data_IF_112575862793
#
_entry.id   IF_112575862793
#
_cell.length_a   1.000
_cell.length_b   1.000
_cell.length_c   1.000
_cell.angle_alpha   90.00
_cell.angle_beta   90.00
_cell.angle_gamma   90.00
#
_symmetry.space_group_name_H-M   'P 1'
#
loop_
_entity.id
_entity.type
_entity.pdbx_description
1 polymer ?
#
# COMPACT_ATOMS: atom_id res chain seq x y z
N UNK A 1 -28.62 -38.06 -8.65
CA UNK A 1 -28.20 -38.77 -7.64
C UNK A 1 -26.66 -38.96 -7.19
N UNK A 2 -25.78 -37.89 -6.59
CA UNK A 2 -25.59 -37.98 -5.21
C UNK A 2 -24.70 -39.06 -5.16
N UNK A 3 -23.36 -38.81 -5.00
CA UNK A 3 -22.34 -38.46 -3.23
C UNK A 3 -21.19 -37.97 -3.31
N UNK A 4 -21.53 -36.80 -2.70
CA UNK A 4 -20.82 -36.24 -1.83
C UNK A 4 -19.45 -36.96 -0.94
N UNK A 5 -18.52 -36.82 -0.79
CA UNK A 5 -18.03 -37.37 0.39
C UNK A 5 -17.30 -35.82 1.42
N UNK A 6 -17.60 -35.75 2.56
CA UNK A 6 -16.78 -34.76 3.76
C UNK A 6 -15.83 -35.68 3.92
N UNK A 7 -14.77 -35.09 4.16
CA UNK A 7 -13.63 -35.47 5.26
C UNK A 7 -13.91 -34.19 6.32
N UNK A 8 -13.87 -35.22 7.54
CA UNK A 8 -14.10 -35.34 9.10
C UNK A 8 -12.82 -34.81 9.51
N UNK A 9 -12.34 -33.57 10.35
CA UNK A 9 -11.32 -33.30 11.06
C UNK A 9 -11.23 -34.13 12.22
N UNK A 10 -10.52 -34.73 12.79
CA UNK A 10 -10.24 -34.96 14.27
C UNK A 10 -9.16 -34.79 14.37
N UNK A 11 -9.00 -33.44 15.70
CA UNK A 11 -8.11 -32.87 16.08
C UNK A 11 -7.73 -33.29 17.88
N UNK A 12 -6.78 -34.77 17.96
CA UNK A 12 -6.94 -34.85 19.49
C UNK A 12 -5.89 -33.47 19.95
N UNK A 13 -6.61 -33.25 21.02
CA UNK A 13 -5.54 -32.46 21.76
C UNK A 13 -4.96 -33.79 22.90
N UNK A 14 -3.52 -33.69 23.15
CA UNK A 14 -2.82 -34.05 23.88
C UNK A 14 -1.74 -33.16 24.71
N UNK A 15 -2.25 -33.40 25.80
CA UNK A 15 -1.21 -32.47 26.72
C UNK A 15 -0.31 -32.96 28.07
N UNK A 16 0.04 -32.66 29.06
CA UNK A 16 1.11 -32.97 29.81
C UNK A 16 2.33 -32.79 29.42
N UNK A 17 3.52 -32.51 30.68
CA UNK A 17 3.37 -32.25 32.16
C UNK A 17 4.50 -31.59 32.11
N UNK A 18 5.06 -30.38 32.88
CA UNK A 18 6.10 -30.34 33.66
C UNK A 18 6.38 -31.17 35.15
N UNK A 19 7.58 -30.63 35.47
CA UNK A 19 7.93 -31.27 36.86
C UNK A 19 8.38 -30.29 37.47
N UNK A 20 8.77 -29.67 38.25
CA UNK A 20 9.13 -28.47 39.29
C UNK A 20 10.82 -29.05 40.26
N UNK A 21 11.52 -27.99 40.28
CA UNK A 21 12.53 -27.85 41.03
C UNK A 21 13.03 -26.96 41.78
N UNK A 22 12.78 -26.59 43.17
CA UNK A 22 13.01 -25.92 44.17
C UNK A 22 14.51 -24.60 44.31
N UNK A 23 14.14 -24.14 45.25
CA UNK A 23 14.97 -23.02 46.17
C UNK A 23 14.22 -21.90 46.96
N UNK A 24 14.04 -21.96 48.44
CA UNK A 24 13.75 -21.00 49.17
C UNK A 24 14.08 -19.90 49.71
N UNK A 25 13.60 -18.59 50.09
CA UNK A 25 14.29 -17.80 50.54
C UNK A 25 13.51 -16.40 51.13
N UNK A 26 12.53 -16.33 52.51
CA UNK A 26 12.49 -14.80 52.86
C UNK A 26 11.93 -13.98 52.91
N UNK A 27 10.30 -14.02 53.47
CA UNK A 27 9.86 -13.29 54.34
C UNK A 27 9.89 -11.51 54.87
N UNK A 28 9.07 -10.50 54.79
CA UNK A 28 8.65 -9.81 55.60
C UNK A 28 9.19 -7.93 54.68
N UNK A 29 8.48 -7.30 54.58
CA UNK A 29 7.88 -6.69 55.22
C UNK A 29 7.07 -5.29 54.73
N UNK A 30 5.55 -5.11 54.81
CA UNK A 30 4.90 -3.53 54.79
C UNK A 30 4.66 -3.04 55.41
N UNK A 31 4.69 -1.52 55.84
CA UNK A 31 3.93 -0.95 56.72
C UNK A 31 2.29 -0.75 56.11
N UNK A 32 1.45 0.22 57.18
CA UNK A 32 -0.05 -0.06 57.21
C UNK A 32 -0.38 1.07 56.51
N UNK A 33 -2.18 1.35 56.03
CA UNK A 33 -3.19 1.87 55.97
C UNK A 33 -3.39 2.60 57.53
N UNK A 34 -3.38 4.09 57.32
CA UNK A 34 -4.21 4.63 58.57
C UNK A 34 -5.49 4.60 58.02
N UNK A 35 -6.45 4.27 58.95
CA UNK A 35 -7.79 4.73 59.75
C UNK A 35 -7.53 5.79 60.17
N UNK A 36 -8.59 7.48 60.05
CA UNK A 36 -8.67 8.56 60.99
C UNK A 36 -10.53 8.18 60.63
N UNK A 37 -11.15 8.27 62.43
CA UNK A 37 -12.62 8.48 61.93
C UNK A 37 -13.26 8.86 63.17
N UNK A 38 -14.43 9.58 63.26
CA UNK A 38 -15.35 10.08 64.18
C UNK A 38 -14.81 11.66 64.77
N UNK A 39 -15.86 12.63 64.33
CA UNK A 39 -15.89 13.94 65.24
C UNK A 39 -16.28 14.73 64.80
N UNK A 40 -17.91 14.72 65.06
CA UNK A 40 -19.11 15.43 64.94
C UNK A 40 -19.14 17.27 65.10
N UNK A 41 -19.89 18.16 64.13
CA UNK A 41 -21.15 18.97 65.10
C UNK A 41 -21.68 19.81 63.73
N UNK A 42 -22.88 19.62 64.11
CA UNK A 42 -23.68 20.66 63.43
C UNK A 42 -23.36 22.24 62.71
N UNK A 43 -24.16 22.09 61.36
CA UNK A 43 -25.27 23.37 61.11
C UNK A 43 -26.15 22.89 59.81
N UNK A 44 -27.16 22.94 59.90
CA UNK A 44 -28.13 23.15 58.85
C UNK A 44 -28.01 24.75 58.69
N UNK A 45 -27.60 24.71 57.14
CA UNK A 45 -27.98 26.32 56.30
C UNK A 45 -28.16 25.64 54.84
N UNK A 46 -29.54 26.45 53.90
CA UNK A 46 -29.75 26.31 52.68
C UNK A 46 -29.17 26.28 51.64
N UNK A 47 -28.82 25.09 51.11
CA UNK A 47 -28.13 25.41 49.65
C UNK A 47 -29.21 25.44 48.80
N UNK A 48 -30.06 26.59 48.06
CA UNK A 48 -30.96 26.60 47.28
C UNK A 48 -30.68 25.61 46.07
N UNK A 49 -31.67 24.23 45.75
CA UNK A 49 -31.68 23.89 44.86
C UNK A 49 -31.01 24.30 43.16
N UNK A 50 -30.34 24.19 42.95
CA UNK A 50 -30.13 24.83 41.43
C UNK A 50 -30.50 23.92 40.46
N UNK A 51 -31.72 25.16 40.23
CA UNK A 51 -32.12 24.47 38.49
C UNK A 51 -31.07 23.92 37.69
N UNK A 52 -31.56 23.10 37.30
CA UNK A 52 -31.38 22.36 35.71
C UNK A 52 -31.00 23.93 34.73
N UNK A 53 -29.98 24.07 34.27
CA UNK A 53 -29.63 24.90 33.40
C UNK A 53 -30.22 24.30 32.52
N UNK A 54 -31.39 25.09 31.40
CA UNK A 54 -31.97 24.66 30.65
C UNK A 54 -31.21 25.43 29.33
N UNK A 55 -30.03 24.85 28.82
CA UNK A 55 -29.40 25.81 27.85
C UNK A 55 -28.23 25.45 27.58
N UNK A 56 -27.39 24.32 28.01
CA UNK A 56 -26.28 23.64 26.77
C UNK A 56 -27.13 23.65 25.76
N UNK A 57 -27.34 24.77 24.68
CA UNK A 57 -27.54 24.50 22.99
C UNK A 57 -26.71 23.21 23.45
N UNK A 58 -27.13 22.10 22.40
CA UNK A 58 -26.44 21.10 22.25
C UNK A 58 -25.70 21.67 21.06
N UNK A 59 -24.62 22.23 20.71
CA UNK A 59 -24.21 22.39 19.47
C UNK A 59 -24.25 21.09 17.89
N UNK A 60 -25.20 21.81 17.37
CA UNK A 60 -25.49 20.22 16.21
C UNK A 60 -24.73 20.58 15.71
N UNK A 61 -24.07 19.20 15.17
CA UNK A 61 -22.69 19.19 14.34
C UNK A 61 -23.27 19.70 13.32
N UNK A 62 -21.86 21.01 12.80
CA UNK A 62 -22.40 21.74 11.94
C UNK A 62 -22.66 20.58 9.87
N UNK A 63 -22.59 19.40 10.41
CA UNK A 63 -22.92 18.69 9.26
C UNK A 63 -24.01 17.82 9.52
N UNK A 64 -25.16 18.19 10.26
CA UNK A 64 -26.50 17.56 10.66
C UNK A 64 -26.98 18.19 9.68
N UNK A 65 -27.81 17.83 9.05
CA UNK A 65 -28.21 16.19 8.43
C UNK A 65 -26.37 16.04 7.44
N UNK A 66 -26.29 14.56 8.13
CA UNK A 66 -24.91 13.91 7.40
C UNK A 66 -25.14 13.90 5.82
N UNK A 67 -23.49 14.44 5.63
CA UNK A 67 -23.29 14.66 4.07
C UNK A 67 -23.63 13.87 3.23
N UNK A 68 -24.10 13.57 2.09
CA UNK A 68 -24.30 13.21 1.03
C UNK A 68 -23.36 12.30 1.00
N UNK A 69 -23.32 10.45 0.22
CA UNK A 69 -22.81 9.87 -0.03
C UNK A 69 -21.59 10.30 -1.46
N UNK A 70 -20.37 10.34 -0.67
CA UNK A 70 -19.48 10.66 -1.70
C UNK A 70 -18.82 12.61 -1.28
N UNK A 71 -19.32 12.98 -0.06
CA UNK A 71 -19.08 14.07 0.87
C UNK A 71 -18.29 13.59 1.87
N UNK A 72 -17.82 14.56 2.33
CA UNK A 72 -17.54 14.48 4.21
C UNK A 72 -17.98 15.62 4.91
N UNK A 73 -17.65 15.36 5.86
CA UNK A 73 -17.44 16.91 6.87
C UNK A 73 -16.39 17.44 7.00
N UNK A 74 -15.92 18.53 6.28
CA UNK A 74 -14.68 19.09 6.63
C UNK A 74 -14.68 20.70 7.15
N UNK A 75 -14.80 21.56 8.52
CA UNK A 75 -14.62 22.46 8.82
C UNK A 75 -16.31 23.10 8.49
N UNK A 76 -16.67 22.19 8.98
CA UNK A 76 -18.45 22.47 8.76
C UNK A 76 -18.81 22.76 7.48
N UNK A 77 -18.46 22.25 6.52
CA UNK A 77 -18.97 21.82 5.37
C UNK A 77 -19.00 20.47 4.74
N UNK A 78 -19.64 20.27 3.57
CA UNK A 78 -19.51 18.88 2.62
C UNK A 78 -18.98 19.05 1.57
N UNK A 79 -17.53 18.25 1.73
CA UNK A 79 -16.25 18.81 0.69
C UNK A 79 -16.43 17.27 0.51
N UNK A 80 -15.91 17.08 -1.05
CA UNK A 80 -15.60 16.12 -1.30
C UNK A 80 -14.14 15.78 -1.22
N UNK A 81 -13.49 14.21 -0.47
CA UNK A 81 -12.16 14.31 -0.05
C UNK A 81 -11.15 14.68 -0.98
N UNK A 82 -10.19 15.41 -0.86
CA UNK A 82 -9.25 15.37 -2.04
C UNK A 82 -8.13 14.03 -2.55
N UNK A 83 -8.42 12.92 -1.65
CA UNK A 83 -6.70 12.07 -1.58
C UNK A 83 -8.04 10.90 -1.29
N UNK A 84 -7.29 9.62 -1.33
CA UNK A 84 -7.70 8.03 -0.51
C UNK A 84 -7.15 8.37 0.83
N UNK A 85 -6.45 8.74 1.39
CA UNK A 85 -5.84 9.46 2.97
C UNK A 85 -7.40 10.29 3.59
N UNK A 86 -7.68 11.06 2.59
CA UNK A 86 -8.93 11.48 3.51
C UNK A 86 -10.15 11.00 3.77
N UNK A 87 -10.81 10.12 2.52
CA UNK A 87 -11.58 9.17 2.53
C UNK A 87 -11.30 8.01 3.62
N UNK A 88 -9.97 7.83 4.14
CA UNK A 88 -9.69 6.50 4.97
C UNK A 88 -10.31 7.21 6.38
N UNK A 89 -9.77 8.63 6.38
CA UNK A 89 -10.11 9.26 7.59
C UNK A 89 -11.79 9.77 8.46
N UNK A 90 -12.46 9.23 7.08
CA UNK A 90 -14.15 8.90 7.71
C UNK A 90 -14.70 7.87 7.61
N UNK A 91 -13.88 7.36 6.57
CA UNK A 91 -14.84 6.39 6.18
C UNK A 91 -13.73 4.72 6.31
N UNK A 92 -13.97 3.39 6.76
CA UNK A 92 -13.63 2.26 7.01
C UNK A 92 -13.68 1.41 5.56
N UNK A 93 -14.74 1.90 4.59
CA UNK A 93 -15.23 1.19 3.21
C UNK A 93 -14.00 0.61 2.72
N UNK A 94 -14.45 -0.25 1.38
CA UNK A 94 -13.24 -1.41 1.10
C UNK A 94 -13.06 -0.78 0.01
N UNK A 95 -11.52 -1.55 -0.80
CA UNK A 95 -10.85 -0.84 -1.46
C UNK A 95 -12.04 -0.38 -2.85
N UNK A 96 -11.64 0.29 -3.82
CA UNK A 96 -11.94 0.53 -5.00
C UNK A 96 -12.29 1.91 -6.05
N UNK A 97 -12.63 2.17 -6.61
CA UNK A 97 -12.90 3.32 -6.89
C UNK A 97 -13.84 4.57 -6.24
N UNK A 98 -13.07 5.65 -6.08
CA UNK A 98 -13.62 6.88 -5.22
C UNK A 98 -13.85 7.96 -6.56
N UNK A 99 -14.82 9.06 -5.83
CA UNK A 99 -14.59 10.02 -6.66
C UNK A 99 -13.49 11.30 -5.72
N UNK A 100 -12.56 11.65 -6.07
CA UNK A 100 -11.56 12.79 -5.41
C UNK A 100 -11.71 13.98 -5.78
N UNK A 101 -11.85 15.09 -5.32
CA UNK A 101 -11.89 16.49 -5.81
C UNK A 101 -10.38 16.96 -5.93
N UNK A 102 -9.58 17.70 -6.39
CA UNK A 102 -8.53 17.82 -6.65
C UNK A 102 -8.74 19.94 -6.91
N UNK A 103 -8.21 20.93 -6.57
CA UNK A 103 -8.27 21.97 -6.68
C UNK A 103 -8.20 22.75 -8.23
N UNK A 104 -6.68 21.50 -8.72
CA UNK A 104 -6.34 22.08 -9.89
C UNK A 104 -6.82 21.08 -10.94
N UNK A 105 -7.45 19.49 -10.84
CA UNK A 105 -7.83 18.91 -11.93
C UNK A 105 -9.22 18.68 -11.93
N UNK A 106 -10.11 19.71 -11.20
CA UNK A 106 -11.74 18.68 -10.50
C UNK A 106 -11.39 16.99 -10.13
N UNK A 107 -13.11 17.31 -9.94
CA UNK A 107 -12.91 15.99 -9.62
C UNK A 107 -12.68 14.63 -10.48
N UNK A 108 -11.60 13.35 -10.22
CA UNK A 108 -11.73 12.56 -10.71
C UNK A 108 -12.00 11.41 -10.37
N UNK A 109 -12.55 9.99 -10.76
CA UNK A 109 -12.46 8.91 -10.17
C UNK A 109 -10.73 8.10 -9.82
N UNK A 110 -10.27 7.69 -8.56
CA UNK A 110 -8.59 7.04 -8.48
C UNK A 110 -9.23 5.59 -7.84
N UNK A 111 -8.48 4.90 -7.88
CA UNK A 111 -8.49 2.91 -7.13
C UNK A 111 -8.12 4.03 -5.62
N UNK A 112 -8.57 3.89 -4.57
CA UNK A 112 -7.96 3.57 -3.33
C UNK A 112 -7.83 2.39 -3.13
N UNK A 113 -6.82 1.89 -2.53
CA UNK A 113 -6.69 0.46 -1.49
C UNK A 113 -7.04 1.05 0.06
N UNK A 114 -7.72 0.69 0.29
CA UNK A 114 -8.38 0.83 1.81
C UNK A 114 -8.07 -0.19 2.75
N UNK A 115 -7.63 -1.04 2.66
CA UNK A 115 -7.54 -2.43 3.17
C UNK A 115 -5.57 -2.90 3.65
N UNK A 116 -4.76 -2.31 2.63
CA UNK A 116 -3.61 -2.61 2.69
C UNK A 116 -2.68 -1.74 3.83
N UNK A 117 -2.13 -2.04 4.52
CA UNK A 117 -1.23 -1.46 5.41
C UNK A 117 -1.96 -0.05 6.30
N UNK A 118 -3.36 -0.56 6.29
CA UNK A 118 -4.26 0.36 7.03
C UNK A 118 -4.22 1.62 5.78
N UNK A 119 -4.28 1.21 4.90
CA UNK A 119 -4.99 2.17 3.58
C UNK A 119 -4.89 3.19 3.59
N UNK A 120 -6.27 4.11 2.55
CA UNK A 120 -5.76 5.51 2.21
C UNK A 120 -5.02 5.67 1.05
N UNK A 121 -4.45 4.82 0.39
CA UNK A 121 -3.80 4.77 -0.74
C UNK A 121 -4.00 5.01 -2.22
N UNK A 122 -3.86 6.09 -3.03
CA UNK A 122 -4.51 6.30 -3.81
C UNK A 122 -3.12 5.77 -5.27
N UNK A 123 -3.96 4.60 -6.14
CA UNK A 123 -3.50 4.40 -7.30
C UNK A 123 -2.84 5.60 -8.25
N UNK A 124 -1.50 5.74 -9.03
CA UNK A 124 -0.97 6.64 -9.36
C UNK A 124 -1.13 5.95 -10.73
N UNK A 125 -0.43 4.35 -11.02
CA UNK A 125 -0.07 4.24 -12.46
C UNK A 125 -0.27 2.50 -12.23
N UNK A 126 -0.45 1.54 -13.53
CA UNK A 126 -0.55 0.67 -13.57
C UNK A 126 -0.14 -0.02 -14.58
N UNK A 127 1.16 -0.79 -15.01
CA UNK A 127 1.72 -1.65 -15.89
C UNK A 127 1.28 -3.11 -16.21
N UNK A 128 0.30 -3.06 -17.56
CA UNK A 128 -0.21 -4.96 -17.41
C UNK A 128 1.04 -5.68 -18.25
N UNK A 129 1.43 -6.70 -17.69
CA UNK A 129 2.07 -7.52 -18.84
C UNK A 129 1.00 -7.93 -19.63
N UNK A 130 1.69 -8.15 -20.95
CA UNK A 130 1.20 -8.77 -22.48
C UNK A 130 0.93 -7.53 -23.25
N UNK A 131 0.74 -6.14 -22.50
CA UNK A 131 0.69 -4.91 -23.46
C UNK A 131 1.94 -3.94 -23.45
N UNK A 132 2.60 -3.56 -24.90
CA UNK A 132 3.46 -3.10 -24.98
C UNK A 132 3.84 -1.69 -24.78
N UNK A 133 4.64 -1.52 -24.86
CA UNK A 133 5.28 -0.34 -23.76
C UNK A 133 6.40 -0.29 -22.98
N UNK A 134 6.76 0.98 -22.79
CA UNK A 134 8.29 1.10 -22.12
C UNK A 134 7.53 1.68 -20.76
N UNK A 135 8.01 1.28 -19.68
CA UNK A 135 7.07 1.49 -18.78
C UNK A 135 7.86 2.78 -17.77
N UNK A 136 9.38 2.88 -17.91
CA UNK A 136 9.08 4.40 -17.64
C UNK A 136 9.08 5.63 -18.23
N UNK A 137 8.64 5.49 -19.98
CA UNK A 137 8.41 6.71 -20.31
C UNK A 137 6.67 6.68 -20.27
N UNK A 138 6.07 5.13 -19.99
CA UNK A 138 4.76 5.55 -19.66
C UNK A 138 4.37 6.51 -18.42
N UNK A 139 5.26 6.44 -17.48
CA UNK A 139 4.94 6.90 -16.30
C UNK A 139 5.11 8.44 -16.13
N UNK A 140 6.37 8.37 -17.00
CA UNK A 140 6.51 9.95 -17.90
C UNK A 140 6.03 10.86 -18.66
N UNK A 141 4.92 9.91 -19.02
CA UNK A 141 4.48 10.56 -20.58
C UNK A 141 2.71 10.95 -19.84
N UNK A 142 2.21 11.34 -20.69
CA UNK A 142 0.90 11.90 -20.63
C UNK A 142 -0.16 10.91 -19.39
N UNK A 143 -1.23 11.49 -19.21
CA UNK A 143 -2.11 10.56 -18.10
C UNK A 143 -2.87 9.29 -19.30
N UNK A 144 -3.05 8.37 -19.09
CA UNK A 144 -3.58 7.26 -19.72
C UNK A 144 -4.36 6.71 -18.87
N UNK A 145 -5.60 6.31 -19.62
CA UNK A 145 -6.98 5.45 -19.47
C UNK A 145 -7.54 6.35 -17.89
N UNK A 146 -7.07 7.64 -17.65
CA UNK A 146 -7.47 7.89 -16.62
C UNK A 146 -8.91 8.35 -16.26
N UNK A 147 -9.98 8.66 -17.32
CA UNK A 147 -11.17 8.59 -17.48
C UNK A 147 -11.80 7.37 -17.93
N UNK A 148 -11.40 6.17 -17.81
CA UNK A 148 -11.64 4.67 -18.51
C UNK A 148 -11.70 4.25 -16.92
N UNK A 149 -13.40 4.03 -16.34
CA UNK A 149 -13.53 3.37 -15.12
C UNK A 149 -12.62 2.04 -14.77
N UNK A 150 -13.14 1.21 -15.64
CA UNK A 150 -12.62 -0.18 -15.42
C UNK A 150 -10.78 -0.50 -16.30
N UNK A 151 -9.87 0.90 -16.29
CA UNK A 151 -8.79 0.73 -16.32
C UNK A 151 -8.07 1.32 -15.04
N UNK A 152 -8.73 1.76 -14.39
CA UNK A 152 -8.65 1.94 -12.91
C UNK A 152 -8.72 1.20 -11.76
N UNK A 153 -7.56 0.11 -11.74
CA UNK A 153 -7.40 -0.68 -11.07
C UNK A 153 -5.64 -0.99 -11.02
N UNK A 154 -5.28 -1.71 -9.97
CA UNK A 154 -4.15 -2.27 -9.82
C UNK A 154 -3.71 -3.39 -10.36
N UNK A 155 -4.99 -4.28 -10.60
CA UNK A 155 -4.81 -5.40 -11.26
C UNK A 155 -4.72 -5.42 -13.19
N UNK A 156 -4.33 -6.22 -13.66
CA UNK A 156 -4.02 -6.47 -14.79
C UNK A 156 -5.31 -6.23 -15.93
N UNK A 157 -5.03 -5.34 -17.30
CA UNK A 157 -5.85 -5.00 -17.85
C UNK A 157 -5.42 -5.15 -19.48
N UNK A 158 -6.61 -4.81 -20.56
CA UNK A 158 -6.02 -4.67 -21.94
C UNK A 158 -5.11 -3.75 -22.15
N UNK A 159 -4.99 -2.51 -21.41
CA UNK A 159 -4.22 -1.56 -21.31
C UNK A 159 -3.17 -1.27 -20.00
N UNK A 160 -2.32 -0.03 -20.53
CA UNK A 160 -1.66 0.90 -19.33
C UNK A 160 -2.44 1.60 -18.55
N UNK A 161 -2.46 2.45 -17.07
CA UNK A 161 -3.15 2.82 -16.65
C UNK A 161 -2.22 4.21 -16.03
N UNK A 162 -2.07 5.67 -16.31
CA UNK A 162 -1.37 6.56 -15.34
C UNK A 162 -2.65 7.59 -15.26
N UNK A 163 -2.61 7.89 -13.77
CA UNK A 163 -3.29 8.61 -13.29
C UNK A 163 -2.63 10.20 -13.63
N UNK A 164 -4.00 11.13 -14.16
CA UNK A 164 -3.20 12.71 -13.91
C UNK A 164 -2.79 13.36 -12.53
N UNK A 165 -2.59 12.73 -11.78
CA UNK A 165 -2.15 12.98 -10.10
C UNK A 165 -0.72 13.14 -10.22
N UNK A 166 -0.03 12.03 -11.27
CA UNK A 166 1.58 12.04 -11.60
C UNK A 166 2.08 13.19 -11.77
N UNK A 167 1.34 14.23 -12.57
CA UNK A 167 1.96 15.50 -12.94
C UNK A 167 1.69 16.58 -11.79
N UNK A 168 1.09 16.15 -10.56
CA UNK A 168 1.21 16.97 -9.48
C UNK A 168 2.29 16.55 -8.72
N UNK A 169 2.82 15.46 -8.61
CA UNK A 169 3.88 15.36 -7.77
C UNK A 169 4.65 15.92 -7.94
N UNK A 170 5.39 16.45 -5.99
CA UNK A 170 5.76 17.45 -6.19
C UNK A 170 5.48 19.30 -6.63
N UNK A 171 4.19 19.47 -6.80
CA UNK A 171 3.52 20.53 -7.51
C UNK A 171 1.98 20.37 -7.00
N UNK A 172 1.89 19.90 -5.78
CA UNK A 172 0.79 19.68 -4.84
C UNK A 172 0.19 18.82 -4.73
N UNK A 173 0.93 17.77 -4.81
CA UNK A 173 0.57 16.27 -4.30
C UNK A 173 2.33 15.89 -3.60
N UNK A 174 2.01 15.55 -2.29
CA UNK A 174 3.21 15.50 -1.79
C UNK A 174 3.06 14.27 -0.87
N UNK A 175 3.84 13.28 -1.87
CA UNK A 175 3.47 11.43 -0.93
C UNK A 175 4.31 11.84 0.38
N UNK A 176 4.17 11.17 1.88
CA UNK A 176 4.75 10.54 2.58
C UNK A 176 5.40 9.01 2.29
N UNK A 177 4.31 8.19 1.32
CA UNK A 177 4.42 6.59 1.28
C UNK A 177 4.29 6.61 0.11
N UNK A 178 5.24 5.93 -0.79
CA UNK A 178 5.05 5.24 -2.13
C UNK A 178 5.25 3.53 -1.90
N UNK A 179 4.19 3.34 -2.62
CA UNK A 179 4.29 1.59 -2.44
C UNK A 179 4.22 1.12 -4.17
N UNK A 180 5.55 -0.32 -4.54
CA UNK A 180 5.40 -0.65 -5.74
C UNK A 180 4.99 -2.17 -5.55
N UNK A 181 3.51 -2.38 -6.17
CA UNK A 181 3.54 -3.96 -5.84
C UNK A 181 3.56 -4.72 -7.21
N UNK A 182 3.42 -5.67 -7.40
CA UNK A 182 3.46 -6.53 -8.10
C UNK A 182 2.13 -7.48 -7.75
N UNK A 183 1.39 -8.04 -8.69
CA UNK A 183 0.15 -9.10 -8.73
C UNK A 183 0.01 -9.77 -9.63
N UNK A 184 -0.25 -11.03 -9.21
CA UNK A 184 -0.43 -12.53 -10.47
C UNK A 184 -2.01 -12.07 -10.68
N UNK A 185 -2.58 -12.79 -11.98
CA UNK A 185 -3.56 -13.01 -12.73
C UNK A 185 -4.75 -13.61 -11.83
N UNK A 186 -4.66 -14.17 -10.52
CA UNK A 186 -5.13 -14.35 -9.65
C UNK A 186 -5.72 -13.41 -8.56
N UNK A 187 -5.09 -11.75 -9.05
CA UNK A 187 -5.05 -10.80 -7.94
C UNK A 187 -4.62 -10.74 -6.82
N UNK A 188 -3.73 -11.96 -6.32
CA UNK A 188 -2.54 -12.10 -5.85
C UNK A 188 -1.37 -10.83 -5.36
N UNK A 189 -1.45 -10.08 -4.81
CA UNK A 189 -0.26 -9.79 -4.42
C UNK A 189 1.35 -10.63 -4.16
N UNK A 190 2.42 -10.59 -5.02
CA UNK A 190 3.00 -11.19 -5.00
C UNK A 190 4.25 -10.34 -4.37
N UNK A 191 4.40 -9.51 -4.82
CA UNK A 191 5.66 -8.06 -3.98
C UNK A 191 5.33 -7.15 -3.60
N UNK A 192 5.39 -6.73 -2.53
CA UNK A 192 5.19 -5.35 -2.00
C UNK A 192 6.44 -4.44 -1.43
N UNK A 193 6.73 -3.45 -1.71
CA UNK A 193 7.88 -2.42 -2.00
C UNK A 193 6.87 -1.31 -1.49
N UNK A 194 7.46 -0.77 0.37
CA UNK A 194 6.96 0.49 0.66
C UNK A 194 8.46 1.65 0.65
N UNK A 195 8.12 2.95 0.24
CA UNK A 195 9.52 3.52 0.05
C UNK A 195 9.13 4.85 0.78
N UNK A 196 10.19 5.92 0.96
CA UNK A 196 9.61 6.73 1.75
C UNK A 196 9.22 7.95 0.39
N UNK A 197 7.97 8.62 -0.14
CA UNK A 197 7.61 9.68 -1.24
C UNK A 197 7.98 11.03 -0.52
N UNK A 198 8.56 11.02 0.65
CA UNK A 198 8.89 12.92 0.89
C UNK A 198 9.78 13.16 -0.16
N UNK A 199 9.90 14.25 0.00
CA UNK A 199 10.63 15.30 -1.47
C UNK A 199 11.54 14.18 -2.76
N UNK A 200 10.70 12.85 -3.05
CA UNK A 200 10.66 12.61 -4.22
C UNK A 200 9.76 12.71 -5.47
N UNK A 201 10.13 12.55 -6.59
CA UNK A 201 9.70 13.02 -7.81
C UNK A 201 8.57 11.34 -8.27
N UNK A 202 7.83 11.61 -9.55
CA UNK A 202 7.85 9.83 -9.81
C UNK A 202 8.71 9.08 -10.08
N UNK A 203 10.21 10.14 -10.55
CA UNK A 203 10.98 8.88 -11.05
C UNK A 203 12.03 8.65 -10.12
N UNK A 204 12.00 9.09 -8.99
CA UNK A 204 13.28 9.65 -7.87
C UNK A 204 12.86 8.50 -6.48
N UNK A 205 11.48 8.26 -6.32
CA UNK A 205 11.19 7.28 -5.82
C UNK A 205 11.84 6.32 -5.48
N UNK A 206 11.66 5.64 -6.17
CA UNK A 206 12.09 4.08 -6.48
C UNK A 206 13.63 4.39 -6.42
N UNK A 207 13.93 4.18 -5.60
CA UNK A 207 15.57 4.27 -5.03
C UNK A 207 16.09 3.37 -3.70
N UNK A 208 17.36 2.43 -3.87
CA UNK A 208 17.74 2.11 -2.17
C UNK A 208 17.52 2.73 -0.74
N UNK A 209 18.06 4.33 -1.22
CA UNK A 209 18.23 4.96 -0.06
C UNK A 209 16.59 5.35 0.36
N UNK A 210 15.38 5.01 -0.06
CA UNK A 210 13.89 5.41 0.24
C UNK A 210 13.64 4.39 0.46
N UNK A 211 13.75 3.05 0.61
CA UNK A 211 13.03 1.67 0.75
C UNK A 211 12.84 1.92 2.19
N UNK A 212 11.99 1.56 2.30
CA UNK A 212 11.40 1.41 3.84
C UNK A 212 10.93 -0.15 4.41
N UNK A 213 10.53 -0.98 3.21
CA UNK A 213 10.06 -2.24 3.25
C UNK A 213 10.33 -3.46 2.05
N UNK A 214 10.92 -3.97 2.13
CA UNK A 214 10.96 -4.81 0.89
C UNK A 214 10.58 -7.04 1.55
N UNK A 215 9.99 -7.62 0.60
CA UNK A 215 9.74 -8.76 1.20
C UNK A 215 11.31 -9.67 1.09
N UNK A 216 11.79 -9.12 0.22
CA UNK A 216 13.43 -9.89 -0.12
C UNK A 216 14.45 -8.81 1.34
N UNK A 217 15.14 -10.03 1.80
CA UNK A 217 16.39 -9.63 2.72
C UNK A 217 17.57 -9.26 2.16
N UNK A 218 17.93 -9.76 1.32
CA UNK A 218 19.58 -9.29 0.60
C UNK A 218 19.67 -8.21 -0.31
N UNK A 219 18.54 -7.50 -0.61
CA UNK A 219 18.23 -6.05 -1.25
C UNK A 219 19.50 -4.94 -0.44
N UNK A 220 20.76 -5.19 -1.09
CA UNK A 220 21.92 -4.48 -0.07
C UNK A 220 22.27 -3.15 -1.01
N UNK A 221 23.62 -4.17 -1.88
CA UNK A 221 23.76 -2.71 -3.19
C UNK A 221 23.62 -3.53 -5.01
N UNK A 222 22.44 -3.35 -5.06
CA UNK A 222 22.04 -3.69 -6.01
C UNK A 222 23.23 -3.10 -6.83
N UNK A 223 23.71 -3.23 -8.42
CA UNK A 223 23.65 -2.20 -9.37
C UNK A 223 23.15 -1.47 -9.68
N UNK A 224 21.40 -1.96 -10.02
CA UNK A 224 20.45 -1.20 -10.71
C UNK A 224 19.49 -0.96 -9.19
N UNK A 225 18.58 -0.19 -8.89
CA UNK A 225 17.79 0.31 -8.46
C UNK A 225 17.52 1.45 -8.55
N UNK A 226 16.38 1.69 -9.74
CA UNK A 226 15.92 2.85 -10.05
C UNK A 226 14.78 2.53 -11.30
N UNK A 227 13.49 3.53 -11.39
CA UNK A 227 12.49 3.40 -12.15
C UNK A 227 13.21 3.45 -13.46
N UNK A 228 14.46 4.31 -13.91
CA UNK A 228 14.73 4.58 -15.01
C UNK A 228 16.04 2.54 -15.75
N UNK A 229 16.00 2.23 -14.43
CA UNK A 229 16.69 0.93 -14.63
C UNK A 229 18.04 1.14 -15.58
N UNK A 230 18.18 -0.15 -16.55
CA UNK A 230 19.03 -0.25 -17.48
C UNK A 230 17.83 0.12 -19.48
N UNK A 231 17.84 1.06 -19.58
CA UNK A 231 17.21 1.63 -21.18
C UNK A 231 17.82 1.50 -21.90
N UNK A 232 18.97 0.85 -21.97
CA UNK A 232 19.73 0.15 -23.46
C UNK A 232 19.07 -1.29 -23.40
N UNK A 233 18.58 -1.85 -22.28
CA UNK A 233 17.96 -3.35 -22.17
C UNK A 233 16.64 -3.23 -21.99
N UNK A 234 16.04 -1.59 -22.32
CA UNK A 234 14.34 -1.78 -22.04
C UNK A 234 14.26 -2.31 -20.66
N UNK A 235 15.19 -2.35 -19.52
CA UNK A 235 14.76 -2.83 -18.06
C UNK A 235 14.26 -1.53 -17.34
N UNK A 236 13.11 -1.71 -17.02
CA UNK A 236 12.92 -0.46 -15.78
C UNK A 236 12.57 -1.42 -14.80
N UNK A 237 12.10 -0.14 -14.04
CA UNK A 237 12.07 -0.39 -12.60
C UNK A 237 12.55 -1.81 -12.19
N UNK A 238 14.08 -1.27 -11.88
CA UNK A 238 15.03 -2.75 -12.16
C UNK A 238 15.57 -2.58 -10.73
N UNK A 239 15.67 -3.97 -9.92
CA UNK A 239 16.53 -3.95 -8.82
C UNK A 239 17.13 -5.19 -9.49
N UNK A 240 18.60 -5.02 -9.51
CA UNK A 240 19.26 -6.19 -10.45
C UNK A 240 21.29 -5.57 -9.95
N UNK A 241 21.73 -7.35 -9.66
CA UNK A 241 22.92 -6.82 -9.73
C UNK A 241 23.61 -7.03 -11.15
N UNK A 242 24.84 -6.55 -11.29
CA UNK A 242 25.46 -5.66 -12.44
C UNK A 242 25.52 -7.36 -13.57
N UNK A 243 25.80 -6.92 -14.51
CA UNK A 243 25.60 -7.90 -15.86
C UNK A 243 27.03 -8.51 -15.80
N UNK A 244 27.17 -9.89 -16.22
CA UNK A 244 28.23 -10.37 -17.49
C UNK A 244 27.98 -11.05 -18.24
N UNK A 245 26.60 -11.84 -18.20
CA UNK A 245 26.06 -12.66 -19.75
C UNK A 245 24.22 -13.20 -19.31
N UNK A 246 23.56 -13.20 -20.09
CA UNK A 246 22.21 -13.91 -19.95
C UNK A 246 21.68 -14.75 -18.56
N UNK A 247 22.84 -15.78 -18.82
CA UNK A 247 22.93 -16.84 -17.67
C UNK A 247 23.06 -16.48 -16.30
N UNK A 248 23.96 -15.42 -16.09
CA UNK A 248 24.57 -15.09 -15.00
C UNK A 248 23.69 -13.52 -14.47
N UNK A 249 22.41 -12.90 -14.95
CA UNK A 249 21.99 -12.40 -15.06
C UNK A 249 20.71 -12.60 -13.74
N UNK A 250 21.22 -11.76 -12.72
CA UNK A 250 20.82 -11.94 -11.00
C UNK A 250 19.86 -10.26 -10.79
N UNK A 251 18.67 -10.75 -9.90
CA UNK A 251 17.88 -9.39 -9.85
C UNK A 251 17.01 -9.95 -8.40
N UNK A 252 15.84 -8.45 -8.13
CA UNK A 252 14.88 -9.14 -7.19
C UNK A 252 13.95 -8.44 -7.75
N UNK A 253 13.72 -7.41 -8.75
CA UNK A 253 12.49 -7.16 -9.86
C UNK A 253 12.63 -6.48 -10.99
N UNK A 254 12.35 -6.89 -12.16
CA UNK A 254 12.49 -6.41 -13.23
C UNK A 254 11.16 -6.47 -14.20
N UNK A 255 10.80 -4.91 -14.57
CA UNK A 255 10.10 -5.00 -15.52
C UNK A 255 10.52 -4.23 -16.83
N UNK A 256 10.34 -5.06 -17.78
CA UNK A 256 11.41 -5.58 -19.14
C UNK A 256 9.88 -5.01 -20.18
N UNK A 257 10.89 -3.27 -20.97
CA UNK A 257 9.83 -3.05 -21.53
C UNK A 257 9.48 -3.42 -23.16
N UNK A 258 8.59 -3.17 -23.76
CA UNK A 258 8.30 -3.26 -25.28
C UNK A 258 9.96 -3.03 -26.22
N UNK A 259 10.31 -4.00 -26.79
CA UNK A 259 11.37 -3.89 -27.81
C UNK A 259 10.47 -3.35 -29.05
N UNK A 260 10.50 -2.56 -30.13
CA UNK A 260 10.56 -2.25 -31.42
C UNK A 260 11.17 -3.42 -32.45
N UNK A 261 10.55 -3.61 -33.29
CA UNK A 261 10.85 -4.77 -34.67
C UNK A 261 12.50 -3.94 -35.11
N UNK A 262 12.75 -2.66 -34.43
CA UNK A 262 14.40 -2.06 -34.91
C UNK A 262 15.44 -2.00 -34.08
N UNK A 263 15.15 -2.78 -32.54
CA UNK A 263 15.80 -2.66 -31.50
C UNK A 263 16.81 -4.05 -32.00
N UNK A 264 18.35 -3.24 -32.09
CA UNK A 264 19.13 -4.23 -32.62
C UNK A 264 20.13 -4.83 -31.26
N UNK A 265 19.68 -4.81 -30.28
CA UNK A 265 19.86 -5.89 -28.93
C UNK A 265 19.07 -6.97 -28.46
N UNK A 266 20.02 -8.04 -28.40
CA UNK A 266 19.20 -9.48 -28.11
C UNK A 266 18.87 -9.62 -26.84
N UNK A 267 17.52 -9.76 -26.79
CA UNK A 267 17.11 -9.72 -25.53
C UNK A 267 17.26 -10.97 -24.81
N UNK A 268 17.52 -11.20 -23.55
CA UNK A 268 17.73 -12.48 -23.21
C UNK A 268 16.60 -13.77 -23.51
N UNK A 269 16.89 -14.45 -23.92
CA UNK A 269 15.66 -15.97 -23.81
C UNK A 269 15.03 -16.07 -22.74
N UNK A 270 15.21 -15.55 -21.42
CA UNK A 270 13.97 -15.07 -20.61
C UNK A 270 13.07 -14.08 -20.41
N UNK A 271 13.53 -13.26 -21.29
CA UNK A 271 13.00 -12.42 -21.72
C UNK A 271 11.85 -12.20 -22.90
N UNK A 272 11.91 -13.04 -23.56
CA UNK A 272 10.65 -13.30 -25.17
C UNK A 272 9.46 -13.81 -24.44
N UNK A 273 8.75 -13.27 -25.17
CA UNK A 273 8.76 -12.22 -26.37
C UNK A 273 8.84 -11.22 -26.28
N UNK A 274 9.67 -10.47 -26.95
CA UNK A 274 10.38 -8.71 -26.75
C UNK A 274 9.42 -7.78 -27.12
N UNK A 275 7.86 -8.32 -27.50
CA UNK A 275 7.50 -7.33 -27.98
C UNK A 275 6.49 -6.78 -26.90
N UNK A 276 6.04 -7.03 -25.84
CA UNK A 276 5.40 -6.56 -24.84
C UNK A 276 5.70 -6.51 -23.57
N UNK A 277 5.59 -5.73 -22.42
CA UNK A 277 5.95 -5.59 -20.91
C UNK A 277 5.84 -7.45 -20.65
N UNK A 278 7.35 -7.25 -19.48
CA UNK A 278 7.24 -8.93 -18.73
C UNK A 278 7.53 -8.04 -17.57
N UNK A 279 7.06 -8.73 -16.61
CA UNK A 279 7.32 -8.40 -14.70
C UNK A 279 7.61 -9.68 -14.07
N UNK A 280 8.78 -9.59 -14.34
CA UNK A 280 9.77 -10.39 -13.63
C UNK A 280 9.72 -10.05 -11.83
N UNK A 281 10.15 -11.09 -11.08
CA UNK A 281 10.57 -11.09 -9.66
C UNK A 281 11.28 -11.95 -8.87
N UNK A 282 11.86 -12.24 -8.42
CA UNK A 282 12.40 -13.00 -7.12
C UNK A 282 11.30 -13.50 -6.38
N UNK A 283 11.09 -15.08 -6.47
CA UNK A 283 10.22 -15.30 -5.71
C UNK A 283 10.68 -16.02 -4.59
N UNK A 284 11.85 -16.13 -4.09
CA UNK A 284 12.21 -16.79 -2.68
C UNK A 284 12.17 -15.48 -2.04
N UNK A 285 13.37 -15.20 -1.00
CA UNK A 285 13.54 -14.07 0.27
C UNK A 285 14.67 -13.54 -0.40
N UNK A 286 15.93 -13.85 -1.55
CA UNK A 286 16.97 -13.34 -1.77
C UNK A 286 17.28 -12.92 -3.59
N UNK A 287 17.68 -12.36 -3.92
CA UNK A 287 18.13 -12.47 -5.59
C UNK A 287 17.85 -14.04 -5.76
N UNK A 288 17.18 -14.33 -7.48
CA UNK A 288 17.42 -14.81 -8.25
C UNK A 288 18.09 -14.64 -9.61
N UNK A 289 18.49 -15.90 -10.08
CA UNK A 289 19.17 -15.95 -11.57
C UNK A 289 17.72 -15.77 -12.49
N UNK A 290 17.88 -14.98 -13.24
CA UNK A 290 16.59 -15.15 -14.36
C UNK A 290 16.84 -16.35 -15.65
N UNK A 291 17.61 -16.67 -16.01
CA UNK A 291 17.53 -18.01 -16.54
C UNK A 291 17.21 -19.29 -15.87
N UNK A 292 16.97 -19.44 -14.38
CA UNK A 292 16.70 -20.33 -13.61
C UNK A 292 15.10 -19.64 -13.17
N UNK A 293 14.54 -20.75 -12.33
CA UNK A 293 12.98 -20.10 -11.70
C UNK A 293 13.10 -19.24 -11.53
N UNK A 294 12.04 -18.18 -11.57
CA UNK A 294 11.44 -16.93 -11.04
C UNK A 294 10.10 -16.85 -11.25
N UNK A 295 9.70 -15.80 -10.20
CA UNK A 295 8.33 -15.08 -10.32
C UNK A 295 8.10 -14.52 -11.61
N UNK A 296 6.78 -14.64 -12.20
CA UNK A 296 6.12 -13.64 -13.27
C UNK A 296 4.51 -13.04 -12.58
N UNK A 297 4.84 -11.50 -12.83
CA UNK A 297 3.70 -10.72 -12.55
C UNK A 297 2.66 -10.38 -13.79
N UNK A 298 1.34 -10.46 -13.79
CA UNK A 298 0.26 -9.47 -14.50
C UNK A 298 0.45 -8.65 -14.51
N UNK A 299 0.89 -7.73 -13.33
CA UNK A 299 0.60 -6.10 -13.49
C UNK A 299 1.56 -6.09 -12.40
N UNK A 300 2.50 -4.78 -12.37
CA UNK A 300 2.71 -3.63 -11.63
C UNK A 300 2.01 -2.42 -10.75
N UNK A 301 2.01 -1.91 -10.16
CA UNK A 301 1.55 -1.29 -9.45
C UNK A 301 1.79 0.34 -8.30
N UNK A 302 1.67 1.08 -8.32
CA UNK A 302 2.53 2.69 -8.33
C UNK A 302 1.30 2.73 -7.04
N UNK A 303 1.40 3.20 -5.84
CA UNK A 303 0.31 3.96 -4.86
C UNK A 303 1.10 5.23 -4.37
N UNK A 304 0.22 5.78 -3.77
CA UNK A 304 1.02 7.04 -3.08
C UNK A 304 -0.06 7.36 -1.46
N UNK A 305 0.25 7.68 -0.99
CA UNK A 305 -0.40 8.42 0.47
C UNK A 305 0.55 9.44 0.66
#
# INVERSE_FOLDING_TARGET
MIRQRSILVVLLLSGCSSPYGADDGRADDAPPRREVDAGSSATDAGIPEATPDAGADAATDPCEPACEAGFVCKAGACVRPASCAEWRAVDASPSGLRTIADATTGEQQVYCDMETDGGGFTLLMRISAGVSGDPFTILTGAPRNDGVAAQITPFVTSDHYVSRLVARWGNGLAPEKVRAHVYDAGKVQKVALEFSGSESTPTTFFAASRLISSPWTDVGTPTFFSASGDPGNKRRFFIGRGYQTCETDTGWLLLRGSRGLLDPQPACGYELPADRVRIFYAAGATATTWSGPHGEGSSFAIFVR
#
